data_IF_062525492726
#
_entry.id   IF_062525492726
#
_cell.length_a   1.000
_cell.length_b   1.000
_cell.length_c   1.000
_cell.angle_alpha   90.00
_cell.angle_beta   90.00
_cell.angle_gamma   90.00
#
_symmetry.space_group_name_H-M   'P 1'
#
loop_
_entity.id
_entity.type
_entity.pdbx_description
1 polymer ?
#
# COMPACT_ATOMS: atom_id res chain seq x y z
N UNK A 1 -4.06 -9.03 9.11
CA UNK A 1 -3.73 -8.92 7.81
C UNK A 1 -3.08 -7.81 7.40
N UNK A 2 -2.44 -7.94 6.00
CA UNK A 2 -1.64 -7.02 5.20
C UNK A 2 -1.88 -6.61 4.41
N UNK A 3 -2.13 -5.05 4.41
CA UNK A 3 -2.31 -4.80 2.66
C UNK A 3 -1.81 -4.19 1.84
N UNK A 4 -1.50 -5.12 0.38
CA UNK A 4 -0.65 -4.29 -0.28
C UNK A 4 -0.95 -3.60 -1.35
N UNK A 5 -0.31 -2.41 -1.62
CA UNK A 5 -0.53 -1.54 -2.37
C UNK A 5 0.24 -0.74 -4.00
N UNK A 6 -0.31 -0.33 -4.65
CA UNK A 6 0.89 -0.09 -5.82
C UNK A 6 0.66 1.42 -5.61
N UNK A 7 1.48 2.36 -5.46
CA UNK A 7 1.81 3.33 -5.29
C UNK A 7 2.86 4.10 -6.83
N UNK A 8 2.74 5.37 -6.89
CA UNK A 8 3.77 5.98 -7.75
C UNK A 8 5.16 6.20 -7.15
N UNK A 9 5.64 5.65 -6.22
CA UNK A 9 6.66 5.39 -5.68
C UNK A 9 6.56 4.23 -5.19
N UNK A 10 6.12 2.67 -6.16
CA UNK A 10 6.37 1.01 -6.10
C UNK A 10 5.42 0.62 -5.18
N UNK A 11 5.62 -0.56 -5.08
CA UNK A 11 4.89 -1.29 -4.08
C UNK A 11 4.85 -1.82 -2.61
N UNK A 12 4.01 -1.20 -1.91
CA UNK A 12 4.32 -1.47 -0.39
C UNK A 12 3.20 -1.87 0.09
N UNK A 13 3.65 -1.72 1.68
CA UNK A 13 2.10 -2.05 2.67
C UNK A 13 1.04 -0.67 2.79
N UNK A 14 0.02 -0.60 3.04
CA UNK A 14 -1.06 0.24 3.07
C UNK A 14 -0.12 1.38 4.36
N UNK A 15 0.46 0.45 5.27
CA UNK A 15 1.16 1.13 6.63
C UNK A 15 2.14 2.08 5.82
N UNK A 16 2.67 1.43 5.38
CA UNK A 16 4.55 2.62 4.89
C UNK A 16 3.82 4.14 3.71
N UNK A 17 2.62 3.15 3.20
CA UNK A 17 1.68 4.47 2.15
C UNK A 17 1.19 5.29 3.25
N UNK A 18 0.53 5.64 4.21
CA UNK A 18 0.08 5.80 5.03
C UNK A 18 1.23 6.96 5.48
N UNK A 19 2.07 6.26 6.03
CA UNK A 19 3.31 7.32 6.73
C UNK A 19 4.04 8.39 5.30
N UNK A 20 3.69 7.11 4.12
CA UNK A 20 4.40 8.76 3.20
C UNK A 20 3.55 9.52 2.51
N UNK A 21 2.34 9.47 2.67
CA UNK A 21 1.22 10.53 2.93
C UNK A 21 0.72 10.16 0.74
N UNK A 22 0.95 8.73 0.85
CA UNK A 22 0.58 8.56 -0.49
C UNK A 22 -0.49 7.82 -0.82
N UNK A 23 -1.43 7.98 -1.73
CA UNK A 23 -2.41 6.65 -2.52
C UNK A 23 -2.20 5.77 -3.29
N UNK A 24 -2.46 4.64 -3.41
CA UNK A 24 -2.60 3.43 -4.50
C UNK A 24 -3.86 2.84 -4.68
N UNK A 25 -3.33 1.79 -5.59
CA UNK A 25 -4.30 0.82 -6.22
C UNK A 25 -3.81 -0.30 -5.36
N UNK A 26 -5.44 -0.42 -4.41
CA UNK A 26 -5.46 -2.18 -3.51
C UNK A 26 -5.11 -2.73 -4.71
N UNK A 27 -3.94 -3.58 -4.71
CA UNK A 27 -3.11 -5.19 -5.56
C UNK A 27 -4.40 -6.31 -4.56
N UNK A 28 -4.06 -7.02 -3.59
CA UNK A 28 -4.17 -7.72 -2.36
C UNK A 28 -4.16 -7.48 -1.21
N UNK A 29 -5.47 -8.18 -0.08
CA UNK A 29 -5.26 -8.24 0.99
C UNK A 29 -4.38 -9.67 1.33
N UNK A 30 -4.24 -9.40 2.82
CA UNK A 30 -3.63 -11.16 2.96
C UNK A 30 -4.04 -11.12 4.56
N UNK A 31 -4.86 -12.02 4.94
CA UNK A 31 -5.68 -12.25 6.22
C UNK A 31 -4.58 -12.75 7.65
#
# INVERSE_FOLDING_TARGET
GIVIISTSKGVMTSVEAKRLKVGGMLVCAIW
#
